data_IF_739329019465
#
_entry.id   IF_739329019465
#
_cell.length_a   1.000
_cell.length_b   1.000
_cell.length_c   1.000
_cell.angle_alpha   90.00
_cell.angle_beta   90.00
_cell.angle_gamma   90.00
#
_symmetry.space_group_name_H-M   'P 1'
#
loop_
_entity.id
_entity.type
_entity.pdbx_description
1 polymer ?
#
# COMPACT_ATOMS: atom_id res chain seq x y z
N UNK A 1 3.40 43.10 66.22
CA UNK A 1 3.85 43.65 65.68
C UNK A 1 4.01 42.91 64.75
N UNK A 2 4.13 43.09 63.77
CA UNK A 2 3.53 42.84 62.15
C UNK A 2 4.76 43.61 61.72
N UNK A 3 6.14 42.43 61.32
CA UNK A 3 6.95 42.33 60.30
C UNK A 3 6.53 42.25 59.19
N UNK A 4 6.58 43.05 58.22
CA UNK A 4 6.53 43.74 56.71
C UNK A 4 7.77 42.47 55.90
N UNK A 5 7.04 41.85 55.37
CA UNK A 5 8.53 41.28 54.39
C UNK A 5 8.54 41.79 53.23
N UNK A 6 9.02 42.69 52.87
CA UNK A 6 9.37 43.16 51.03
C UNK A 6 10.13 42.19 50.35
N UNK A 7 9.52 41.65 48.85
CA UNK A 7 10.49 40.86 48.10
C UNK A 7 11.84 41.57 47.93
N UNK A 8 13.06 40.84 48.09
CA UNK A 8 14.35 41.53 47.25
C UNK A 8 13.96 41.56 46.02
N UNK A 9 14.15 42.45 45.07
CA UNK A 9 14.08 42.43 44.13
C UNK A 9 15.79 41.98 43.32
N UNK A 10 16.47 41.08 43.63
CA UNK A 10 17.51 40.93 42.89
C UNK A 10 17.54 41.37 41.32
N UNK A 11 18.05 42.42 40.74
CA UNK A 11 18.41 42.57 39.48
C UNK A 11 19.60 41.65 39.21
N UNK A 12 19.39 40.34 38.82
CA UNK A 12 20.49 39.21 38.62
C UNK A 12 19.96 39.43 36.92
N UNK A 13 20.64 39.50 36.24
CA UNK A 13 20.48 38.94 34.69
C UNK A 13 20.37 37.75 34.75
N UNK A 14 19.04 37.50 34.49
CA UNK A 14 18.56 35.93 34.08
C UNK A 14 19.71 35.50 32.82
N UNK A 15 20.65 35.01 32.85
CA UNK A 15 21.60 33.86 31.99
C UNK A 15 20.72 32.68 31.65
N UNK A 16 19.46 32.81 31.24
CA UNK A 16 19.40 31.47 30.02
C UNK A 16 20.39 30.80 30.11
N UNK A 17 21.07 29.97 30.38
CA UNK A 17 21.35 28.82 29.66
C UNK A 17 20.91 28.30 28.66
N UNK A 18 21.36 28.54 27.62
CA UNK A 18 20.85 28.26 26.45
C UNK A 18 21.28 26.66 26.59
N UNK A 19 20.36 25.76 27.17
CA UNK A 19 20.62 24.67 27.33
C UNK A 19 20.81 23.72 25.70
N UNK A 20 21.84 23.79 25.63
CA UNK A 20 22.14 23.17 24.04
C UNK A 20 21.81 21.92 24.12
N UNK A 21 20.37 21.50 24.30
CA UNK A 21 19.69 20.09 23.98
C UNK A 21 20.37 19.89 22.65
N UNK A 22 21.70 19.39 22.16
CA UNK A 22 21.77 18.87 21.09
C UNK A 22 20.90 17.95 20.84
N UNK A 23 19.60 18.44 20.26
CA UNK A 23 18.27 17.34 19.91
C UNK A 23 19.59 16.30 19.40
N UNK A 24 19.68 15.01 19.91
CA UNK A 24 19.50 14.05 19.20
C UNK A 24 19.20 13.45 17.78
N UNK A 25 20.13 13.34 16.88
CA UNK A 25 19.64 13.27 15.24
C UNK A 25 18.68 12.54 15.81
N UNK A 26 17.45 12.42 14.96
CA UNK A 26 16.56 11.70 14.90
C UNK A 26 15.94 11.49 13.81
N UNK A 27 15.40 10.62 12.97
CA UNK A 27 14.22 9.90 11.78
C UNK A 27 14.00 11.43 10.58
N UNK A 28 13.78 12.06 9.99
CA UNK A 28 13.54 12.80 9.10
C UNK A 28 12.22 12.11 8.18
N UNK A 29 11.29 12.32 8.35
CA UNK A 29 10.26 11.82 6.56
C UNK A 29 10.11 13.18 6.32
N UNK A 30 10.77 13.63 5.11
CA UNK A 30 10.55 14.66 4.60
C UNK A 30 9.23 14.22 3.63
N UNK A 31 8.68 13.34 2.71
CA UNK A 31 7.59 13.06 2.18
C UNK A 31 7.77 11.33 2.22
N UNK A 32 6.14 11.36 2.08
CA UNK A 32 5.44 9.86 1.45
C UNK A 32 4.43 9.96 1.03
N UNK A 33 3.90 8.84 0.40
CA UNK A 33 2.74 8.83 -0.25
C UNK A 33 2.49 7.30 -0.98
N UNK A 34 1.60 6.78 -1.48
CA UNK A 34 1.20 5.83 -2.53
C UNK A 34 1.21 5.88 -3.78
N UNK A 35 1.83 4.87 -4.77
CA UNK A 35 1.36 4.49 -6.13
C UNK A 35 0.37 3.42 -6.19
N UNK A 36 -0.16 3.75 -7.21
CA UNK A 36 -1.55 3.03 -7.82
C UNK A 36 -2.88 3.74 -7.17
N UNK A 37 -3.65 2.41 -6.89
CA UNK A 37 -4.71 2.56 -6.67
C UNK A 37 -4.77 1.41 -6.01
N UNK A 38 -5.33 1.58 -4.18
CA UNK A 38 -5.64 1.00 -3.02
C UNK A 38 -7.05 0.30 -3.35
N UNK A 39 -7.21 -0.84 -3.45
CA UNK A 39 -8.86 -1.21 -3.57
C UNK A 39 -8.28 -2.98 -3.41
N UNK A 40 -9.48 -3.52 -3.19
CA UNK A 40 -9.85 -4.83 -3.26
C UNK A 40 -8.98 -5.86 -3.94
N UNK A 41 -8.54 -5.51 -5.47
CA UNK A 41 -8.14 -6.52 -5.76
C UNK A 41 -6.67 -6.24 -6.28
N UNK A 42 -6.16 -5.11 -6.35
CA UNK A 42 -5.14 -4.69 -7.20
C UNK A 42 -4.10 -4.48 -6.27
N UNK A 43 -2.75 -4.83 -5.64
CA UNK A 43 -1.47 -4.61 -5.20
C UNK A 43 -1.66 -2.55 -5.81
N UNK A 44 -0.63 -2.07 -4.43
CA UNK A 44 -0.14 -0.87 -4.66
C UNK A 44 1.21 -0.56 -3.71
N UNK A 45 1.76 0.37 -4.52
CA UNK A 45 3.12 0.53 -3.39
C UNK A 45 3.15 1.95 -2.74
N UNK A 46 3.62 1.55 -1.47
CA UNK A 46 3.98 3.02 -0.33
C UNK A 46 5.31 3.10 -0.29
N UNK A 47 5.56 4.65 -0.41
CA UNK A 47 6.95 5.24 -0.17
C UNK A 47 6.96 6.33 0.61
N UNK A 48 8.78 6.14 1.05
CA UNK A 48 8.98 7.31 1.95
C UNK A 48 9.85 7.84 1.36
N UNK A 49 10.52 9.22 1.56
CA UNK A 49 11.76 9.48 1.63
C UNK A 49 11.95 9.77 2.89
N UNK A 50 12.77 9.51 3.45
CA UNK A 50 13.38 9.21 5.12
C UNK A 50 14.52 9.33 5.61
N UNK A 51 15.08 10.33 5.52
CA UNK A 51 16.82 10.92 6.11
C UNK A 51 16.90 10.32 7.70
N UNK A 52 18.46 10.33 8.13
CA UNK A 52 19.29 10.67 9.37
C UNK A 52 20.43 11.27 9.27
N UNK A 53 20.57 11.97 10.16
CA UNK A 53 21.76 12.90 10.06
C UNK A 53 23.01 12.21 10.69
N UNK A 54 22.33 11.06 11.47
CA UNK A 54 23.40 9.87 11.98
C UNK A 54 23.79 8.77 11.13
N UNK A 55 23.09 8.85 10.00
CA UNK A 55 23.06 7.65 9.20
C UNK A 55 22.99 6.45 9.61
N UNK A 56 22.23 6.16 10.86
CA UNK A 56 21.92 5.33 11.82
C UNK A 56 20.97 4.23 11.45
N UNK A 57 19.70 5.05 10.23
CA UNK A 57 18.33 4.11 10.52
C UNK A 57 18.59 2.87 10.73
N UNK A 58 18.14 2.25 11.90
CA UNK A 58 17.40 0.58 11.44
C UNK A 58 16.49 0.41 10.51
N UNK A 59 15.30 0.49 10.73
CA UNK A 59 14.22 0.87 10.14
C UNK A 59 12.88 1.45 9.82
N UNK A 60 12.16 1.51 8.47
CA UNK A 60 11.45 2.16 7.77
C UNK A 60 10.15 1.45 7.88
N UNK A 61 9.32 1.55 8.27
CA UNK A 61 7.87 0.83 8.29
C UNK A 61 6.56 1.45 7.81
N UNK A 62 6.16 0.70 7.00
CA UNK A 62 4.88 1.38 6.85
C UNK A 62 3.53 0.11 7.49
N UNK A 63 2.59 1.40 8.32
CA UNK A 63 1.60 1.18 9.00
C UNK A 63 0.51 1.09 8.30
N UNK A 64 -0.30 0.31 8.32
CA UNK A 64 -1.75 0.55 7.85
C UNK A 64 -2.17 -0.42 8.63
N UNK A 65 -3.54 0.51 8.99
CA UNK A 65 -4.53 0.30 10.64
C UNK A 65 -5.73 0.97 9.37
N UNK A 66 -6.59 -0.46 9.13
CA UNK A 66 -8.39 -0.40 8.99
C UNK A 66 -9.23 -1.19 10.23
N UNK A 67 -10.40 -1.16 9.75
CA UNK A 67 -11.04 -1.61 10.47
C UNK A 67 -11.52 -3.40 10.67
N UNK A 68 -10.26 -4.14 9.32
CA UNK A 68 -10.31 -5.39 9.49
C UNK A 68 -8.76 -6.10 8.99
N UNK A 69 -8.16 -5.12 9.26
CA UNK A 69 -6.51 -5.83 9.12
C UNK A 69 -5.60 -4.22 9.72
N UNK A 70 -4.80 -4.96 10.53
CA UNK A 70 -3.58 -3.94 10.88
C UNK A 70 -2.45 -4.55 10.39
N UNK A 71 -1.49 -4.14 9.27
CA UNK A 71 -0.25 -4.54 8.90
C UNK A 71 0.87 -3.88 9.46
N UNK A 72 1.90 -4.11 9.59
CA UNK A 72 3.29 -3.29 9.67
C UNK A 72 4.41 -4.36 8.70
N UNK A 73 4.40 -3.52 7.83
CA UNK A 73 5.48 -4.34 6.51
C UNK A 73 6.80 -3.42 6.70
N UNK A 74 7.73 -3.83 6.83
CA UNK A 74 9.27 -3.06 6.84
C UNK A 74 9.56 -2.71 5.45
N UNK A 75 10.39 -1.67 4.82
CA UNK A 75 10.24 -0.77 3.62
C UNK A 75 11.68 -1.27 3.17
N UNK A 76 11.89 -1.37 1.84
CA UNK A 76 13.41 -1.32 1.67
C UNK A 76 14.02 -0.17 0.96
N UNK A 77 15.19 -0.09 1.06
CA UNK A 77 15.82 1.23 0.08
C UNK A 77 16.18 0.80 -1.34
N UNK A 78 15.84 1.84 -2.35
CA UNK A 78 15.65 1.39 -3.62
C UNK A 78 17.18 2.25 -3.98
N UNK A 79 17.60 3.05 -3.59
CA UNK A 79 18.56 4.22 -4.06
C UNK A 79 18.14 5.37 -4.00
N UNK A 80 17.05 5.80 -3.58
CA UNK A 80 16.60 6.95 -3.76
C UNK A 80 15.57 7.17 -2.64
N UNK A 81 14.87 6.08 -2.66
CA UNK A 81 13.54 6.27 -1.39
C UNK A 81 12.81 4.70 -0.45
N UNK A 82 13.12 4.97 0.31
CA UNK A 82 12.36 3.69 1.11
C UNK A 82 10.96 3.32 0.08
N UNK A 83 10.49 2.39 -0.08
CA UNK A 83 9.50 1.62 -0.90
C UNK A 83 8.90 -0.06 -0.31
N UNK A 84 7.67 -0.10 -0.11
CA UNK A 84 6.93 -1.39 -0.17
C UNK A 84 5.49 -1.69 -0.91
N UNK A 85 6.13 -2.98 -1.55
CA UNK A 85 4.60 -3.07 -2.61
C UNK A 85 4.27 -3.52 -1.27
N UNK A 86 2.55 -3.37 -1.03
CA UNK A 86 1.65 -4.27 -0.79
C UNK A 86 -0.03 -4.83 -1.30
N UNK A 87 0.45 -5.57 -0.28
CA UNK A 87 -0.94 -6.70 -1.25
C UNK A 87 -2.43 -5.75 -1.49
N UNK A 88 -2.87 -6.58 -1.95
CA UNK A 88 -4.57 -5.61 -1.81
C UNK A 88 -5.12 -5.81 -0.51
N UNK A 89 -5.91 -4.90 -0.26
CA UNK A 89 -7.10 -4.50 0.85
C UNK A 89 -8.07 -5.32 1.02
N UNK A 90 -7.84 -6.63 1.81
CA UNK A 90 -9.41 -7.48 1.03
C UNK A 90 -10.55 -7.25 1.57
N UNK A 91 -10.97 -6.07 1.99
CA UNK A 91 -12.25 -5.60 2.23
C UNK A 91 -12.47 -4.16 2.81
N UNK A 92 -14.11 -3.62 1.97
CA UNK A 92 -14.17 -2.60 2.01
C UNK A 92 -13.70 -1.36 3.24
N UNK A 93 -13.59 -0.37 3.54
CA UNK A 93 -13.54 0.24 4.92
C UNK A 93 -12.68 1.35 4.61
N UNK A 94 -12.28 2.19 5.32
CA UNK A 94 -11.51 3.46 5.54
C UNK A 94 -9.95 2.82 6.36
N UNK A 95 -8.96 2.90 5.83
CA UNK A 95 -7.67 2.65 6.53
C UNK A 95 -6.97 3.74 6.52
N UNK A 96 -6.14 3.94 7.25
CA UNK A 96 -5.27 5.01 7.71
C UNK A 96 -3.81 4.11 7.40
N UNK A 97 -2.98 4.97 6.49
CA UNK A 97 -1.71 4.48 6.47
C UNK A 97 -0.47 5.68 6.32
N UNK A 98 0.42 5.04 7.21
CA UNK A 98 1.29 6.15 7.87
C UNK A 98 2.68 5.06 7.57
N UNK A 99 4.00 6.20 7.71
CA UNK A 99 5.44 5.33 7.90
C UNK A 99 6.16 5.82 9.23
N UNK A 100 6.61 5.08 9.35
CA UNK A 100 7.39 5.29 10.79
C UNK A 100 8.55 4.68 10.34
N UNK A 101 9.75 5.34 10.94
CA UNK A 101 11.36 5.31 10.70
C UNK A 101 12.04 5.43 12.33
N UNK A 102 12.80 4.51 12.56
CA UNK A 102 13.97 4.60 13.76
C UNK A 102 14.86 4.08 13.45
N UNK A 103 15.81 5.15 14.77
CA UNK A 103 17.25 4.61 14.40
C UNK A 103 17.99 3.64 15.33
N UNK A 104 19.02 3.68 15.64
CA UNK A 104 19.67 2.60 16.33
C UNK A 104 19.81 3.22 18.02
N UNK A 105 19.39 4.38 18.13
CA UNK A 105 19.06 4.96 19.15
C UNK A 105 17.62 5.01 19.76
N UNK A 106 16.74 4.50 18.87
CA UNK A 106 15.32 4.02 19.18
C UNK A 106 14.40 5.29 18.82
N UNK A 107 15.19 6.44 18.51
CA UNK A 107 14.13 7.56 18.56
C UNK A 107 13.14 7.27 17.49
N UNK A 108 12.07 7.50 17.05
CA UNK A 108 10.92 7.37 16.37
C UNK A 108 10.51 8.46 15.21
N UNK A 109 9.93 8.09 14.15
CA UNK A 109 9.55 9.56 13.48
C UNK A 109 8.59 9.12 13.09
N UNK A 110 7.62 9.54 13.07
CA UNK A 110 5.89 9.00 12.34
C UNK A 110 5.80 10.24 10.97
N UNK A 111 5.59 9.97 10.15
CA UNK A 111 5.48 10.13 8.21
C UNK A 111 3.71 10.58 9.08
N UNK A 112 3.51 11.53 8.04
CA UNK A 112 1.47 11.91 7.38
C UNK A 112 0.68 10.59 7.63
N UNK A 113 -0.57 10.74 7.42
CA UNK A 113 -1.20 9.92 7.67
C UNK A 113 -2.01 9.88 6.44
N UNK A 114 -2.26 9.06 5.49
CA UNK A 114 -2.82 8.68 4.48
C UNK A 114 -4.24 7.94 4.25
N UNK A 115 -5.42 8.76 4.68
CA UNK A 115 -6.74 7.79 4.92
C UNK A 115 -7.28 7.21 3.21
N UNK A 116 -7.07 6.02 3.10
CA UNK A 116 -7.82 5.35 2.11
C UNK A 116 -9.03 5.12 2.21
N UNK A 117 -10.21 5.26 2.09
CA UNK A 117 -11.53 4.43 1.43
C UNK A 117 -11.67 3.38 0.60
N UNK A 118 -11.43 2.20 0.81
CA UNK A 118 -11.53 1.20 -0.29
C UNK A 118 -13.61 0.76 -0.38
N UNK A 119 -13.50 1.07 -1.41
CA UNK A 119 -14.96 0.38 -1.90
C UNK A 119 -14.93 -1.12 -2.28
N UNK A 120 -16.28 -1.19 -2.01
CA UNK A 120 -16.81 -2.76 -2.10
C UNK A 120 -16.12 -2.78 -3.93
N UNK A 121 -15.91 -4.00 -4.73
CA UNK A 121 -15.34 -3.93 -5.97
C UNK A 121 -17.29 -4.27 -6.74
N UNK A 122 -18.04 -3.71 -6.71
CA UNK A 122 -19.17 -3.71 -7.22
C UNK A 122 -19.11 -4.78 -9.09
N UNK A 123 -18.92 -5.80 -9.77
CA UNK A 123 -18.83 -6.30 -10.87
C UNK A 123 -19.98 -5.37 -11.84
N UNK A 124 -19.24 -4.74 -12.78
CA UNK A 124 -20.31 -3.77 -14.01
C UNK A 124 -21.08 -4.44 -14.06
N UNK A 125 -22.53 -4.39 -14.06
CA UNK A 125 -23.79 -4.92 -14.48
C UNK A 125 -23.62 -5.21 -15.96
N UNK A 126 -23.36 -6.21 -16.24
CA UNK A 126 -23.43 -7.55 -17.66
C UNK A 126 -24.65 -6.99 -17.80
N UNK A 127 -25.09 -6.84 -19.37
CA UNK A 127 -26.36 -6.49 -19.90
C UNK A 127 -26.48 -8.43 -20.29
N UNK A 128 -27.51 -8.74 -19.53
CA UNK A 128 -28.02 -9.86 -20.82
C UNK A 128 -28.61 -10.26 -22.15
N UNK A 129 -28.87 -9.01 -22.40
CA UNK A 129 -29.84 -8.66 -23.56
C UNK A 129 -28.44 -8.63 -24.68
N UNK A 130 -26.85 -8.29 -24.27
CA UNK A 130 -26.28 -8.26 -25.39
C UNK A 130 -25.32 -9.50 -25.24
N UNK A 131 -24.96 -9.74 -23.80
CA UNK A 131 -24.09 -10.82 -23.65
C UNK A 131 -24.65 -12.93 -23.76
N UNK A 132 -25.58 -12.44 -23.70
CA UNK A 132 -26.50 -13.60 -23.81
C UNK A 132 -26.77 -14.51 -25.15
N UNK A 133 -26.56 -13.52 -26.33
CA UNK A 133 -26.66 -13.69 -27.49
C UNK A 133 -25.38 -14.27 -27.85
N UNK A 134 -24.37 -13.11 -27.33
CA UNK A 134 -23.20 -13.60 -27.55
C UNK A 134 -22.09 -14.75 -27.15
N UNK A 135 -22.44 -15.07 -26.15
CA UNK A 135 -21.84 -16.61 -26.06
C UNK A 135 -22.80 -17.46 -26.37
N UNK A 136 -23.79 -17.62 -26.68
CA UNK A 136 -24.55 -18.52 -27.69
C UNK A 136 -24.31 -18.95 -28.74
N UNK A 137 -24.20 -17.65 -29.05
CA UNK A 137 -23.46 -17.78 -31.18
C UNK A 137 -22.20 -18.47 -30.72
N UNK A 138 -21.46 -17.83 -29.97
CA UNK A 138 -19.50 -18.53 -29.81
C UNK A 138 -19.80 -19.88 -29.56
N UNK A 139 -20.99 -20.55 -28.99
CA UNK A 139 -21.24 -21.92 -28.48
C UNK A 139 -21.10 -22.60 -29.44
N UNK A 140 -22.06 -22.15 -30.68
CA UNK A 140 -22.59 -22.40 -30.84
C UNK A 140 -21.97 -22.91 -32.39
N UNK A 141 -20.59 -21.95 -32.84
CA UNK A 141 -19.90 -21.77 -33.80
C UNK A 141 -18.99 -22.46 -33.39
N UNK A 142 -18.70 -22.72 -31.93
CA UNK A 142 -17.26 -23.54 -31.83
C UNK A 142 -18.08 -25.41 -31.92
N UNK A 143 -19.17 -25.70 -31.29
CA UNK A 143 -19.64 -26.59 -31.59
C UNK A 143 -19.75 -26.96 -32.74
N UNK A 144 -20.07 -26.46 -34.39
CA UNK A 144 -19.92 -26.32 -35.68
C UNK A 144 -18.51 -26.99 -36.22
N UNK A 145 -17.52 -26.09 -35.21
CA UNK A 145 -16.40 -26.28 -36.02
C UNK A 145 -15.86 -27.76 -35.65
N UNK A 146 -16.00 -28.16 -34.36
CA UNK A 146 -15.73 -29.41 -33.89
C UNK A 146 -16.49 -30.81 -34.65
N UNK A 147 -17.65 -30.23 -35.17
CA UNK A 147 -18.69 -31.39 -35.88
C UNK A 147 -17.84 -31.11 -37.15
N UNK A 148 -18.08 -30.18 -37.81
CA UNK A 148 -16.90 -30.89 -39.29
C UNK A 148 -15.72 -31.35 -39.42
N UNK A 149 -14.86 -30.69 -38.04
CA UNK A 149 -13.83 -31.52 -37.84
C UNK A 149 -13.78 -33.45 -38.05
N UNK A 150 -14.97 -33.70 -37.06
CA UNK A 150 -15.39 -35.15 -37.08
C UNK A 150 -15.41 -35.80 -38.29
N UNK A 151 -16.75 -34.57 -38.75
CA UNK A 151 -17.09 -35.44 -40.32
C UNK A 151 -15.93 -35.63 -41.26
N UNK A 152 -15.03 -34.52 -41.36
CA UNK A 152 -13.69 -34.42 -41.76
C UNK A 152 -13.04 -35.92 -40.99
N UNK A 153 -12.54 -36.15 -40.25
CA UNK A 153 -11.71 -37.27 -39.53
C UNK A 153 -12.37 -38.73 -39.82
N UNK A 154 -13.63 -38.42 -40.02
CA UNK A 154 -14.45 -39.99 -40.06
C UNK A 154 -14.52 -40.00 -41.74
N UNK A 155 -14.48 -39.21 -42.56
CA UNK A 155 -13.75 -39.21 -44.31
C UNK A 155 -13.06 -39.95 -44.52
N UNK A 156 -11.73 -39.41 -43.38
CA UNK A 156 -10.42 -40.03 -43.84
C UNK A 156 -10.24 -41.37 -43.34
N UNK A 157 -10.52 -41.47 -42.13
CA UNK A 157 -11.04 -43.13 -41.72
C UNK A 157 -12.01 -44.40 -42.79
N UNK A 158 -12.34 -43.67 -43.03
CA UNK A 158 -13.20 -44.40 -44.25
C UNK A 158 -12.10 -45.07 -45.46
N UNK A 159 -11.41 -43.69 -45.84
CA UNK A 159 -10.98 -43.76 -47.33
C UNK A 159 -9.58 -44.22 -46.69
N UNK A 160 -8.76 -44.42 -45.83
CA UNK A 160 -8.00 -45.51 -44.93
C UNK A 160 -8.24 -47.08 -45.24
N UNK A 161 -9.53 -47.09 -44.74
CA UNK A 161 -10.22 -48.41 -44.55
C UNK A 161 -10.21 -49.09 -46.11
N UNK A 162 -10.65 -48.81 -47.22
CA UNK A 162 -10.56 -48.99 -48.33
C UNK A 162 -9.34 -49.36 -49.53
N UNK A 163 -8.63 -49.98 -48.95
CA UNK A 163 -7.28 -49.93 -49.57
C UNK A 163 -6.63 -51.77 -49.00
N UNK A 164 -7.54 -52.42 -48.45
CA UNK A 164 -7.34 -53.58 -48.37
C UNK A 164 -7.88 -55.10 -49.44
#
# INVERSE_FOLDING_TARGET
MMTNSQPIVNSGNLILSEDNHQIAASPSIWSSGILGRANESDPFTVWANVTDDDEDLVNVTVHVNGPNATLHEIMTFNGTYYERDMNPLPNPGTFDIYVSAIDTQNNTRIGRHISVTILEDIPDPVDPIITLPIVVISSIALGAVVFIIALQYEKRQQMGNQSI
#
